data_IF_308258916869
#
_entry.id   IF_308258916869
#
_cell.length_a   1.000
_cell.length_b   1.000
_cell.length_c   1.000
_cell.angle_alpha   90.00
_cell.angle_beta   90.00
_cell.angle_gamma   90.00
#
_symmetry.space_group_name_H-M   'P 1'
#
loop_
_entity.id
_entity.type
_entity.pdbx_description
1 polymer ?
#
# COMPACT_ATOMS: atom_id res chain seq x y z
N UNK A 1 27.46 -17.17 20.20
CA UNK A 1 26.10 -18.17 20.85
C UNK A 1 24.80 -17.73 20.54
N UNK A 2 24.68 -16.46 20.23
CA UNK A 2 22.93 -16.26 19.77
C UNK A 2 22.58 -16.87 18.79
N UNK A 3 23.49 -16.19 17.76
CA UNK A 3 22.90 -16.58 16.31
C UNK A 3 23.42 -18.52 15.87
N UNK A 4 23.64 -19.13 16.17
CA UNK A 4 23.36 -20.53 16.23
C UNK A 4 22.07 -20.90 17.29
N UNK A 5 22.01 -20.20 18.17
CA UNK A 5 20.54 -20.94 19.34
C UNK A 5 19.42 -20.23 18.19
N UNK A 6 19.41 -18.90 17.46
CA UNK A 6 18.55 -18.53 16.73
C UNK A 6 18.32 -19.40 15.58
N UNK A 7 19.73 -19.75 14.75
CA UNK A 7 19.40 -20.49 13.84
C UNK A 7 18.71 -21.90 14.09
N UNK A 8 19.55 -22.43 14.91
CA UNK A 8 18.82 -23.98 15.59
C UNK A 8 16.93 -23.76 15.80
N UNK A 9 16.86 -22.45 16.27
CA UNK A 9 15.14 -22.92 16.84
C UNK A 9 14.39 -22.20 15.41
N UNK A 10 15.04 -21.72 14.26
CA UNK A 10 14.60 -21.77 12.97
C UNK A 10 14.15 -22.85 12.36
N UNK A 11 15.28 -23.18 12.45
CA UNK A 11 15.46 -24.50 11.46
C UNK A 11 14.65 -25.49 12.17
N UNK A 12 14.08 -25.70 13.18
CA UNK A 12 13.53 -26.43 14.21
C UNK A 12 11.90 -26.30 13.85
N UNK A 13 11.94 -25.10 14.05
CA UNK A 13 10.22 -24.57 13.81
C UNK A 13 10.06 -24.82 11.90
N UNK A 14 11.74 -24.53 11.21
CA UNK A 14 10.83 -24.86 9.49
C UNK A 14 10.54 -26.05 9.29
N UNK A 15 11.32 -27.31 10.23
CA UNK A 15 11.16 -28.83 9.99
C UNK A 15 9.51 -29.16 10.95
N UNK A 16 9.31 -28.51 12.14
CA UNK A 16 7.67 -28.55 12.21
C UNK A 16 6.71 -28.07 11.61
N UNK A 17 6.69 -27.45 10.81
CA UNK A 17 5.94 -26.76 9.76
C UNK A 17 5.80 -27.47 8.45
N UNK A 18 6.73 -27.88 8.14
CA UNK A 18 7.19 -28.80 6.71
C UNK A 18 5.81 -29.21 6.18
N UNK A 19 4.91 -29.74 7.14
CA UNK A 19 3.77 -30.78 6.66
C UNK A 19 2.51 -29.51 6.21
N UNK A 20 2.27 -28.71 6.83
CA UNK A 20 1.92 -27.25 7.09
C UNK A 20 1.81 -27.05 5.58
N UNK A 21 3.33 -26.29 5.69
CA UNK A 21 3.72 -25.77 4.17
C UNK A 21 3.81 -26.58 2.98
N UNK A 22 3.71 -27.91 2.73
CA UNK A 22 3.40 -28.45 1.94
C UNK A 22 1.78 -28.57 1.43
N UNK A 23 0.63 -28.13 2.26
CA UNK A 23 -0.34 -28.32 2.17
C UNK A 23 -0.78 -26.91 1.23
N UNK A 24 0.11 -25.80 2.37
CA UNK A 24 -0.26 -24.41 1.70
C UNK A 24 -0.31 -24.14 0.43
N UNK A 25 1.20 -25.05 -0.44
CA UNK A 25 0.84 -24.71 -1.37
C UNK A 25 0.16 -24.82 -2.69
N UNK A 26 -0.56 -25.68 -2.30
CA UNK A 26 -2.31 -25.95 -3.31
C UNK A 26 -3.72 -24.65 -3.65
N UNK A 27 -3.31 -23.62 -2.33
CA UNK A 27 -3.53 -22.48 -2.57
C UNK A 27 -3.01 -21.60 -3.96
N UNK A 28 -3.53 -21.07 -4.43
CA UNK A 28 -3.37 -20.51 -5.46
C UNK A 28 -2.37 -18.95 -5.46
N UNK A 29 -2.79 -18.55 -4.21
CA UNK A 29 -1.94 -17.41 -3.55
C UNK A 29 -0.61 -17.67 -3.47
N UNK A 30 -0.16 -19.24 -2.80
CA UNK A 30 0.62 -19.37 -2.24
C UNK A 30 1.81 -20.19 -3.13
N UNK A 31 1.25 -20.54 -4.42
CA UNK A 31 1.49 -21.62 -5.31
C UNK A 31 3.26 -21.41 -6.10
N UNK A 32 3.48 -20.77 -5.94
CA UNK A 32 5.17 -20.50 -6.53
C UNK A 32 5.53 -19.78 -5.18
N UNK A 33 4.97 -18.94 -4.28
CA UNK A 33 6.08 -18.43 -3.28
C UNK A 33 6.77 -19.59 -2.26
N UNK A 34 5.70 -19.98 -1.89
CA UNK A 34 5.58 -20.99 -0.77
C UNK A 34 7.29 -22.08 -1.76
N UNK A 35 7.33 -23.16 -2.73
CA UNK A 35 7.62 -23.61 -3.31
C UNK A 35 9.11 -22.89 -3.14
N UNK A 36 9.16 -21.59 -3.79
CA UNK A 36 10.72 -20.60 -3.93
C UNK A 36 10.88 -20.05 -2.46
N UNK A 37 10.36 -20.17 -1.67
CA UNK A 37 10.66 -19.37 -0.46
C UNK A 37 11.12 -20.56 0.44
N UNK A 38 10.73 -21.73 0.87
CA UNK A 38 10.85 -22.55 1.88
C UNK A 38 11.62 -23.74 1.22
N UNK A 39 11.68 -23.93 -0.45
CA UNK A 39 12.64 -25.16 -1.20
C UNK A 39 13.48 -24.60 -1.83
N UNK A 40 13.45 -23.60 -2.36
CA UNK A 40 14.69 -22.76 -3.04
C UNK A 40 14.22 -23.08 -4.19
N UNK A 41 13.26 -23.51 -4.81
CA UNK A 41 12.41 -24.04 -6.05
C UNK A 41 12.43 -23.42 -6.76
N UNK A 42 13.06 -23.21 -8.42
CA UNK A 42 13.61 -21.88 -9.30
C UNK A 42 13.88 -20.31 -8.51
N UNK A 43 14.11 -20.55 -7.51
CA UNK A 43 14.86 -19.35 -6.79
C UNK A 43 16.38 -19.22 -6.48
N UNK A 44 17.07 -19.65 -7.48
CA UNK A 44 18.65 -19.40 -7.70
C UNK A 44 18.96 -18.05 -6.71
N UNK A 45 20.18 -18.18 -5.96
CA UNK A 45 20.59 -16.90 -5.73
C UNK A 45 21.12 -15.71 -6.73
N UNK A 46 21.28 -14.64 -5.76
CA UNK A 46 21.47 -13.61 -7.15
C UNK A 46 22.67 -13.55 -8.05
N UNK A 47 22.80 -13.48 -8.57
CA UNK A 47 24.03 -13.88 -9.67
C UNK A 47 25.17 -12.61 -9.50
N UNK A 48 24.29 -11.17 -9.56
CA UNK A 48 24.65 -10.13 -9.72
C UNK A 48 25.30 -9.19 -8.34
N UNK A 49 26.58 -8.61 -8.05
CA UNK A 49 26.83 -7.99 -6.99
C UNK A 49 26.12 -6.51 -7.06
N UNK A 50 25.00 -6.57 -6.79
CA UNK A 50 24.40 -5.04 -6.99
C UNK A 50 23.25 -5.04 -5.04
N UNK A 51 23.00 -3.33 -5.36
CA UNK A 51 22.08 -3.32 -3.97
C UNK A 51 21.14 -4.38 -4.17
N UNK A 52 20.69 -4.76 -2.93
CA UNK A 52 19.52 -5.99 -2.44
C UNK A 52 18.71 -5.38 -1.77
N UNK A 53 17.34 -4.55 -2.54
CA UNK A 53 16.05 -4.52 -1.58
C UNK A 53 15.46 -5.35 -1.56
N UNK A 54 14.63 -5.37 -0.35
CA UNK A 54 13.58 -6.46 0.28
C UNK A 54 12.39 -5.77 0.03
N UNK A 55 11.33 -6.21 0.02
CA UNK A 55 9.48 -5.66 0.26
C UNK A 55 8.99 -6.68 0.26
N UNK A 56 8.02 -6.97 1.30
CA UNK A 56 7.06 -8.07 1.43
C UNK A 56 6.17 -8.04 0.26
N UNK A 57 5.44 -6.97 0.32
CA UNK A 57 3.87 -6.53 -0.13
C UNK A 57 4.25 -6.12 -1.92
N UNK A 58 3.10 -6.06 -2.90
CA UNK A 58 2.70 -5.24 -3.86
C UNK A 58 3.35 -3.69 -3.46
N UNK A 59 2.38 -3.03 -2.86
CA UNK A 59 2.65 -1.79 -2.38
C UNK A 59 3.83 -1.36 -1.92
N UNK A 60 4.51 -2.25 -0.84
CA UNK A 60 5.76 -2.09 -0.83
C UNK A 60 7.30 -2.07 -1.92
N UNK A 61 6.81 -3.21 -3.16
CA UNK A 61 7.77 -3.28 -3.98
C UNK A 61 7.45 -2.20 -4.81
N UNK A 62 6.16 -1.61 -5.04
CA UNK A 62 5.99 -0.29 -5.73
C UNK A 62 6.60 1.04 -5.05
N UNK A 63 6.59 0.97 -3.97
CA UNK A 63 7.14 2.31 -2.92
C UNK A 63 8.56 2.32 -3.33
N UNK A 64 9.45 1.37 -3.59
CA UNK A 64 10.71 1.25 -3.72
C UNK A 64 11.13 1.69 -5.01
N UNK A 65 10.29 1.78 -6.23
CA UNK A 65 10.05 2.29 -7.19
C UNK A 65 11.22 3.50 -7.21
N UNK A 66 11.16 4.24 -7.19
CA UNK A 66 12.04 5.78 -6.90
C UNK A 66 13.24 5.52 -6.68
N UNK A 67 13.74 4.28 -6.07
CA UNK A 67 14.74 4.09 -5.33
C UNK A 67 15.63 3.06 -6.39
N UNK A 68 14.96 1.92 -6.93
CA UNK A 68 15.50 1.26 -7.91
C UNK A 68 15.62 1.92 -8.93
N UNK A 69 15.19 2.91 -9.66
CA UNK A 69 16.05 3.72 -10.81
C UNK A 69 16.66 4.20 -10.31
N UNK A 70 17.41 4.78 -9.27
CA UNK A 70 18.81 5.68 -9.30
C UNK A 70 19.92 4.47 -9.32
N UNK A 71 19.72 2.95 -9.82
CA UNK A 71 21.07 1.88 -9.54
C UNK A 71 20.68 1.28 -11.25
N UNK A 72 22.19 1.56 -11.88
CA UNK A 72 22.22 0.62 -13.38
C UNK A 72 21.39 -1.03 -12.90
N UNK A 73 21.79 -1.48 -11.98
CA UNK A 73 21.45 -2.71 -11.28
C UNK A 73 20.76 -2.75 -10.11
N UNK A 74 19.86 -3.56 -9.68
CA UNK A 74 19.33 -3.61 -8.57
C UNK A 74 19.16 -5.56 -8.25
N UNK A 75 19.01 -5.94 -7.40
CA UNK A 75 18.35 -7.05 -6.80
C UNK A 75 17.04 -6.80 -6.11
N UNK A 76 16.14 -7.17 -6.37
CA UNK A 76 14.63 -6.98 -5.66
C UNK A 76 14.96 -8.72 -5.01
N UNK A 77 14.32 -8.94 -3.64
CA UNK A 77 13.52 -9.78 -2.93
C UNK A 77 12.48 -9.18 -2.21
N UNK A 78 11.24 -10.46 -2.70
CA UNK A 78 9.55 -10.29 -2.09
C UNK A 78 9.25 -11.47 -1.33
N UNK A 79 8.34 -11.69 -0.50
CA UNK A 79 7.63 -12.49 -0.06
C UNK A 79 6.14 -13.15 -0.73
N UNK A 80 5.55 -11.77 -1.45
CA UNK A 80 4.29 -12.01 -2.12
C UNK A 80 3.90 -12.30 -3.76
N UNK A 81 3.54 -13.14 -4.13
CA UNK A 81 3.15 -13.35 -5.33
C UNK A 81 3.13 -11.66 -6.58
N UNK A 82 2.40 -11.31 -5.99
CA UNK A 82 2.08 -9.84 -6.13
C UNK A 82 3.04 -8.89 -6.17
N UNK A 83 4.21 -9.47 -5.03
CA UNK A 83 4.58 -7.92 -5.10
C UNK A 83 6.02 -8.66 -6.02
N UNK A 84 6.35 -10.25 -6.44
CA UNK A 84 6.84 -10.65 -7.82
C UNK A 84 6.56 -9.91 -9.05
N UNK A 85 5.58 -10.15 -8.94
CA UNK A 85 5.11 -9.68 -10.22
C UNK A 85 5.74 -7.66 -10.55
N UNK A 86 5.00 -6.89 -9.53
CA UNK A 86 5.38 -5.83 -9.21
C UNK A 86 6.86 -5.25 -9.44
N UNK A 87 7.88 -6.40 -8.69
CA UNK A 87 9.20 -6.50 -9.15
C UNK A 87 9.85 -6.59 -10.38
N UNK A 88 9.12 -7.81 -10.69
CA UNK A 88 9.38 -8.27 -12.29
C UNK A 88 9.19 -7.44 -13.47
N UNK A 89 8.82 -5.95 -13.08
CA UNK A 89 8.46 -4.94 -14.24
C UNK A 89 9.51 -3.93 -14.12
N UNK A 90 10.57 -4.23 -12.94
CA UNK A 90 11.53 -3.48 -13.04
C UNK A 90 12.36 -3.68 -14.30
N UNK A 91 13.02 -3.48 -15.60
CA UNK A 91 13.86 -3.42 -16.00
C UNK A 91 15.50 -4.20 -15.63
N UNK A 92 15.56 -3.19 -14.92
CA UNK A 92 17.33 -2.90 -14.32
C UNK A 92 17.11 -3.15 -12.96
N UNK A 93 16.18 -4.49 -12.85
CA UNK A 93 16.45 -5.25 -11.45
C UNK A 93 16.23 -7.15 -11.50
N UNK A 94 17.00 -7.62 -10.67
CA UNK A 94 16.36 -9.09 -10.98
C UNK A 94 15.62 -9.49 -9.52
N UNK A 95 14.30 -9.81 -10.04
CA UNK A 95 13.43 -10.37 -8.90
C UNK A 95 13.75 -12.15 -8.43
N UNK A 96 13.66 -11.90 -6.81
CA UNK A 96 13.34 -13.37 -6.26
C UNK A 96 12.20 -13.21 -5.57
N UNK A 97 12.03 -14.51 -4.56
CA UNK A 97 11.58 -14.51 -3.48
C UNK A 97 12.37 -14.64 -2.29
N UNK A 98 12.41 -14.04 -1.20
CA UNK A 98 13.15 -14.21 -0.30
C UNK A 98 13.09 -15.53 0.07
N UNK A 99 13.96 -16.24 0.44
CA UNK A 99 14.12 -17.59 1.28
C UNK A 99 13.65 -17.33 3.18
N UNK A 100 13.22 -18.50 3.43
CA UNK A 100 13.13 -18.46 4.91
C UNK A 100 14.91 -18.47 5.31
N UNK A 101 14.42 -18.02 6.85
CA UNK A 101 15.66 -17.61 7.18
C UNK A 101 17.42 -18.62 7.25
N UNK A 102 16.87 -19.89 7.42
CA UNK A 102 17.68 -21.23 7.73
C UNK A 102 18.04 -20.95 6.46
N UNK A 103 17.42 -20.55 5.39
CA UNK A 103 18.18 -21.03 3.92
C UNK A 103 18.40 -19.90 2.97
N UNK A 104 18.77 -18.84 3.71
CA UNK A 104 19.67 -17.67 3.66
C UNK A 104 21.16 -17.79 3.55
N UNK A 105 21.61 -18.80 4.71
CA UNK A 105 22.74 -18.90 4.73
C UNK A 105 23.17 -19.54 3.32
N UNK A 106 22.64 -20.57 2.16
CA UNK A 106 23.44 -20.79 1.56
C UNK A 106 22.96 -19.80 0.13
N UNK A 107 21.61 -19.30 0.18
CA UNK A 107 21.24 -18.49 -0.93
C UNK A 107 21.78 -16.96 -0.92
N UNK A 108 22.01 -16.01 0.17
CA UNK A 108 22.30 -15.42 0.17
C UNK A 108 24.25 -14.93 -0.07
N UNK A 109 24.13 -13.72 -1.04
CA UNK A 109 25.74 -13.29 -1.14
C UNK A 109 26.19 -12.26 -1.08
N UNK A 110 27.52 -11.77 -0.89
CA UNK A 110 27.94 -10.78 -0.87
C UNK A 110 27.28 -9.67 -1.78
N UNK A 111 27.25 -8.41 -1.10
CA UNK A 111 26.27 -7.56 -1.34
C UNK A 111 26.52 -6.08 -1.06
N UNK A 112 27.11 -4.73 -1.57
CA UNK A 112 27.63 -3.58 -1.29
C UNK A 112 26.23 -3.38 -0.13
N UNK A 113 24.81 -3.31 -0.49
CA UNK A 113 24.34 -2.67 0.73
C UNK A 113 22.68 -3.75 0.83
N UNK A 114 22.26 -4.16 1.71
CA UNK A 114 20.85 -4.56 1.94
C UNK A 114 20.08 -3.24 2.28
N UNK A 115 18.72 -3.25 1.53
CA UNK A 115 17.85 -2.08 1.78
C UNK A 115 16.62 -2.75 2.04
N UNK A 116 16.31 -2.74 3.43
CA UNK A 116 15.05 -3.70 3.69
C UNK A 116 13.76 -2.57 4.04
N UNK A 117 12.16 -2.27 3.47
CA UNK A 117 11.71 -2.19 3.59
C UNK A 117 9.97 -2.64 4.91
N UNK A 118 9.93 -1.31 5.68
CA UNK A 118 8.69 -1.30 6.88
C UNK A 118 9.26 -2.21 8.09
N UNK A 119 8.57 -3.79 8.25
CA UNK A 119 8.73 -4.00 9.36
C UNK A 119 9.24 -5.48 8.91
N UNK A 120 9.84 -5.78 8.28
CA UNK A 120 10.76 -6.89 7.45
C UNK A 120 11.73 -7.23 8.43
N UNK A 121 11.86 -7.13 10.07
CA UNK A 121 12.67 -7.35 10.43
C UNK A 121 13.43 -9.10 11.07
N UNK A 122 13.71 -9.38 9.83
CA UNK A 122 14.59 -10.57 10.00
C UNK A 122 15.79 -10.98 10.26
N UNK A 123 16.19 -11.41 11.58
CA UNK A 123 17.95 -11.50 11.85
C UNK A 123 18.96 -12.29 11.14
N UNK A 124 18.49 -13.32 10.36
CA UNK A 124 19.59 -13.86 9.61
C UNK A 124 19.37 -13.27 8.08
N UNK A 125 18.68 -12.27 7.87
CA UNK A 125 18.53 -11.61 6.71
C UNK A 125 19.87 -10.68 7.18
N UNK A 126 19.46 -9.24 7.76
CA UNK A 126 20.86 -8.45 8.73
C UNK A 126 21.97 -8.92 8.98
N UNK A 127 22.06 -9.92 9.69
CA UNK A 127 23.33 -10.91 10.31
C UNK A 127 23.96 -11.16 9.17
N UNK A 128 23.58 -11.79 8.14
CA UNK A 128 24.01 -12.63 7.05
C UNK A 128 24.91 -11.25 5.99
N UNK A 129 23.97 -10.43 5.75
CA UNK A 129 23.90 -9.48 4.96
C UNK A 129 25.43 -8.75 5.77
N UNK A 130 25.59 -8.26 6.81
CA UNK A 130 26.85 -7.44 7.18
C UNK A 130 27.62 -8.51 7.56
N UNK A 131 27.31 -9.29 8.01
CA UNK A 131 28.79 -10.72 8.24
C UNK A 131 29.84 -10.53 6.53
N UNK A 132 28.54 -10.32 5.82
CA UNK A 132 29.46 -10.42 3.82
C UNK A 132 29.54 -9.78 3.66
N UNK A 133 29.69 -8.51 4.87
CA UNK A 133 30.70 -6.91 4.25
C UNK A 133 29.13 -5.76 3.36
N UNK A 134 27.81 -6.35 3.97
CA UNK A 134 27.01 -5.55 3.58
C UNK A 134 26.94 -4.36 3.89
N UNK A 135 26.47 -3.16 3.74
CA UNK A 135 25.82 -1.63 4.75
C UNK A 135 24.11 -1.51 4.41
N UNK A 136 23.76 -1.94 6.14
CA UNK A 136 22.16 -2.50 6.28
C UNK A 136 21.44 -1.25 6.47
N UNK A 137 20.39 -1.03 5.71
CA UNK A 137 19.15 0.21 5.98
C UNK A 137 18.05 -0.74 6.42
N UNK A 138 17.11 0.02 7.06
CA UNK A 138 15.93 -0.19 6.95
C UNK A 138 15.19 0.94 6.83
N UNK A 139 14.53 1.01 5.65
CA UNK A 139 13.72 2.09 5.20
C UNK A 139 12.23 2.19 5.27
N UNK A 140 11.39 3.44 5.52
CA UNK A 140 10.03 3.25 6.10
C UNK A 140 9.86 2.61 7.74
N UNK A 141 10.46 2.83 8.04
CA UNK A 141 10.71 1.84 9.36
C UNK A 141 9.23 2.43 10.04
N UNK A 142 8.36 1.74 10.97
CA UNK A 142 7.42 2.32 11.68
C UNK A 142 6.64 1.13 12.61
N UNK A 143 6.44 1.66 13.45
CA UNK A 143 5.82 0.81 14.91
C UNK A 143 4.48 1.40 15.50
N UNK A 144 3.67 0.69 15.15
CA UNK A 144 2.17 1.40 15.57
C UNK A 144 1.95 1.39 17.44
N UNK A 145 1.40 1.65 17.60
CA UNK A 145 0.84 1.90 19.37
C UNK A 145 0.49 0.85 20.03
N UNK A 146 -0.24 -0.61 18.84
CA UNK A 146 -0.81 -2.18 18.98
C UNK A 146 0.36 -2.75 19.07
N UNK A 147 1.51 -2.53 18.38
CA UNK A 147 2.18 -3.44 18.06
C UNK A 147 3.61 -3.38 18.87
N UNK A 148 4.20 -2.02 19.44
CA UNK A 148 4.55 -1.77 20.24
C UNK A 148 4.81 -2.63 21.54
N UNK A 149 4.12 -2.52 22.20
CA UNK A 149 4.59 -3.49 24.13
C UNK A 149 4.79 -4.55 23.43
N UNK A 150 4.37 -5.80 22.15
CA UNK A 150 4.55 -6.68 22.21
C UNK A 150 6.16 -7.08 21.13
N UNK A 151 6.87 -6.14 20.67
CA UNK A 151 7.84 -5.78 20.57
C UNK A 151 8.79 -5.80 21.35
N UNK A 152 8.81 -4.75 22.54
CA UNK A 152 9.29 -3.87 23.57
C UNK A 152 9.27 -5.58 24.54
N UNK A 153 8.83 -6.27 24.31
CA UNK A 153 8.46 -7.61 25.48
C UNK A 153 9.01 -8.21 25.00
N UNK A 154 10.19 -8.73 23.87
CA UNK A 154 10.71 -9.07 23.15
C UNK A 154 12.24 -8.03 22.81
N UNK A 155 12.25 -7.05 23.25
CA UNK A 155 13.57 -5.86 23.17
C UNK A 155 15.04 -6.47 23.15
N UNK A 156 15.25 -7.78 23.86
CA UNK A 156 16.61 -8.47 23.60
C UNK A 156 16.97 -8.94 22.21
N UNK A 157 15.65 -9.56 21.82
CA UNK A 157 15.62 -10.62 20.50
C UNK A 157 15.71 -9.28 19.52
N UNK A 158 14.75 -7.90 19.69
CA UNK A 158 15.31 -7.22 18.76
C UNK A 158 16.12 -5.94 18.54
N UNK A 159 16.88 -6.29 20.00
CA UNK A 159 17.98 -5.34 20.09
C UNK A 159 19.36 -6.18 19.31
N UNK A 160 19.40 -7.65 19.00
CA UNK A 160 20.39 -8.09 18.44
C UNK A 160 20.70 -8.35 16.92
N UNK A 161 18.75 -7.86 16.43
CA UNK A 161 18.59 -7.72 14.99
C UNK A 161 19.11 -5.99 14.50
N UNK A 162 18.95 -5.01 15.52
CA UNK A 162 19.43 -3.61 15.36
C UNK A 162 20.49 -3.25 15.22
N UNK A 163 21.54 -4.51 15.84
CA UNK A 163 23.15 -4.55 16.27
C UNK A 163 23.22 -4.84 14.69
N UNK A 164 22.62 -5.30 13.80
CA UNK A 164 23.07 -5.57 12.55
C UNK A 164 22.14 -5.33 11.73
N UNK A 165 21.60 -3.58 12.01
CA UNK A 165 20.91 -2.66 10.87
C UNK A 165 22.11 -1.42 11.12
N UNK A 166 22.41 -0.58 10.71
CA UNK A 166 23.47 0.50 10.34
C UNK A 166 22.60 1.81 10.60
N UNK A 167 21.48 1.80 9.71
CA UNK A 167 20.86 3.19 9.46
C UNK A 167 19.40 3.07 9.12
N UNK A 168 18.82 3.24 9.92
CA UNK A 168 17.17 3.21 10.23
C UNK A 168 16.60 4.24 9.63
N UNK A 169 15.46 4.52 8.63
CA UNK A 169 14.65 5.57 8.21
C UNK A 169 13.04 5.26 9.06
N UNK A 170 12.61 6.29 9.28
CA UNK A 170 11.61 6.01 10.48
C UNK A 170 10.06 7.15 9.81
N UNK A 171 9.17 7.00 9.57
CA UNK A 171 7.98 7.34 9.06
C UNK A 171 7.72 8.65 9.82
N UNK A 172 7.81 8.23 11.00
CA UNK A 172 7.55 9.73 12.20
C UNK A 172 8.65 9.79 13.16
N UNK A 173 8.30 10.92 13.91
CA UNK A 173 9.03 11.06 15.36
C UNK A 173 8.65 10.13 16.28
N UNK A 174 7.66 9.36 15.74
CA UNK A 174 7.09 8.81 17.11
C UNK A 174 7.78 7.38 16.81
N UNK A 175 7.60 6.90 15.69
CA UNK A 175 8.38 5.62 15.36
C UNK A 175 9.86 5.81 15.40
N UNK A 176 10.64 6.70 15.28
CA UNK A 176 11.74 6.93 15.72
C UNK A 176 12.15 6.86 17.16
N UNK A 177 11.23 7.13 18.45
CA UNK A 177 11.23 7.13 19.49
C UNK A 177 11.47 5.92 19.40
N UNK A 178 10.14 4.80 19.30
CA UNK A 178 10.14 3.35 19.52
C UNK A 178 10.98 2.55 18.86
N UNK A 179 11.56 2.46 17.84
CA UNK A 179 12.57 2.22 17.24
C UNK A 179 13.94 2.32 17.98
N UNK A 180 14.81 3.66 18.19
CA UNK A 180 15.19 3.62 19.38
C UNK A 180 15.31 2.72 20.74
N UNK A 181 14.39 3.00 21.47
CA UNK A 181 13.45 2.11 22.36
C UNK A 181 13.98 0.45 21.94
N UNK A 182 14.12 0.31 21.15
CA UNK A 182 14.31 -0.99 20.84
C UNK A 182 15.52 -1.33 20.42
N UNK A 183 16.13 -0.64 20.43
CA UNK A 183 18.28 -0.72 20.46
C UNK A 183 18.48 -0.42 18.82
N UNK A 184 17.40 0.26 17.92
CA UNK A 184 18.26 1.30 17.05
C UNK A 184 18.99 2.50 17.40
N UNK A 185 20.30 2.29 16.64
CA UNK A 185 20.92 3.38 16.83
C UNK A 185 21.07 4.62 16.25
N UNK A 186 21.43 4.64 14.33
CA UNK A 186 21.40 5.81 13.75
C UNK A 186 19.87 5.86 13.21
N UNK A 187 19.49 6.90 13.80
CA UNK A 187 17.33 6.60 13.14
C UNK A 187 17.44 7.80 13.23
N UNK A 188 16.96 8.28 11.82
CA UNK A 188 16.54 9.51 11.13
C UNK A 188 15.10 9.37 10.67
N UNK A 189 14.38 10.32 10.80
CA UNK A 189 13.09 10.34 9.73
C UNK A 189 13.06 11.19 8.95
N UNK A 190 12.41 10.61 8.04
CA UNK A 190 12.00 10.24 6.50
C UNK A 190 10.78 10.25 5.92
N UNK A 191 10.16 10.47 6.57
CA UNK A 191 8.47 10.05 6.34
C UNK A 191 8.13 9.05 5.50
N UNK A 192 6.98 8.56 5.09
CA UNK A 192 6.22 7.99 4.26
C UNK A 192 6.65 7.87 3.06
N UNK A 193 7.66 7.19 2.34
CA UNK A 193 7.97 7.32 0.83
C UNK A 193 7.02 6.50 0.07
N UNK A 194 5.65 5.69 0.75
CA UNK A 194 4.64 5.33 -0.07
C UNK A 194 3.55 6.60 -0.83
N UNK A 195 4.08 7.67 0.06
CA UNK A 195 3.20 8.58 -0.29
C UNK A 195 3.87 9.55 -1.78
N UNK A 196 4.94 9.04 -2.12
CA UNK A 196 6.24 9.54 -3.42
C UNK A 196 5.20 8.27 -4.61
N UNK A 197 4.19 7.59 -4.61
CA UNK A 197 3.83 6.78 -5.35
C UNK A 197 3.03 7.54 -6.10
N UNK A 198 3.07 7.89 -7.33
CA UNK A 198 1.60 8.53 -8.06
C UNK A 198 0.64 7.79 -8.84
N UNK A 199 -0.35 8.03 -9.07
CA UNK A 199 -1.47 7.16 -9.18
C UNK A 199 -1.10 7.43 -10.85
N UNK A 200 -1.23 6.08 -11.95
CA UNK A 200 -0.64 6.71 -12.88
C UNK A 200 -2.12 6.43 -13.87
N UNK A 201 -2.34 7.72 -14.26
CA UNK A 201 -3.90 8.01 -15.14
C UNK A 201 -3.02 6.93 -16.40
N UNK A 202 -4.21 6.35 -16.88
CA UNK A 202 -4.28 5.38 -17.95
C UNK A 202 -5.12 5.68 -19.18
N UNK A 203 -6.07 6.97 -18.74
CA UNK A 203 -7.17 7.11 -19.92
C UNK A 203 -7.62 8.59 -19.27
N UNK A 204 -8.08 9.40 -19.86
CA UNK A 204 -8.86 10.94 -19.48
C UNK A 204 -10.22 10.32 -20.52
N UNK A 205 -11.15 10.88 -19.31
CA UNK A 205 -12.46 11.06 -19.22
C UNK A 205 -13.17 12.35 -19.89
N UNK A 206 -13.98 12.71 -20.91
CA UNK A 206 -14.34 14.01 -20.94
C UNK A 206 -15.59 14.27 -20.44
N UNK A 207 -15.50 15.28 -19.20
CA UNK A 207 -16.51 15.99 -18.65
C UNK A 207 -17.29 16.79 -19.17
N UNK A 208 -18.55 16.99 -18.65
CA UNK A 208 -19.67 17.91 -19.58
C UNK A 208 -20.25 19.01 -18.20
N UNK A 209 -20.26 18.11 -17.28
CA UNK A 209 -20.85 18.71 -15.66
C UNK A 209 -19.46 18.66 -14.87
N UNK A 210 -19.32 19.60 -13.62
CA UNK A 210 -18.41 19.19 -12.61
C UNK A 210 -19.02 17.69 -12.28
N UNK A 211 -18.12 16.91 -12.01
CA UNK A 211 -18.26 15.27 -11.56
C UNK A 211 -18.30 14.98 -10.16
N UNK A 212 -19.34 14.51 -9.17
CA UNK A 212 -19.05 14.07 -8.07
C UNK A 212 -19.28 12.33 -7.82
N UNK A 213 -17.92 11.70 -7.28
CA UNK A 213 -17.54 10.36 -7.79
C UNK A 213 -17.62 9.84 -6.02
N UNK A 214 -18.44 8.90 -6.29
CA UNK A 214 -18.90 8.24 -5.12
C UNK A 214 -17.74 6.80 -5.06
N UNK A 215 -16.46 6.72 -4.68
CA UNK A 215 -15.52 5.59 -4.68
C UNK A 215 -15.40 4.81 -4.05
N UNK A 216 -15.30 3.76 -4.03
CA UNK A 216 -14.82 2.24 -3.40
C UNK A 216 -16.06 2.27 -2.29
N UNK A 217 -17.26 2.47 -2.97
CA UNK A 217 -18.84 2.46 -2.72
C UNK A 217 -18.73 0.87 -1.66
N UNK A 218 -19.59 0.95 -0.90
CA UNK A 218 -19.95 -0.38 -0.01
C UNK A 218 -21.89 -0.24 0.38
N UNK A 219 -22.20 -1.35 0.14
CA UNK A 219 -23.37 -1.17 0.77
C UNK A 219 -23.59 -0.82 2.16
N UNK A 220 -25.17 -0.23 1.93
CA UNK A 220 -25.66 0.53 1.90
C UNK A 220 -25.15 2.12 1.57
N UNK A 221 -23.72 2.34 1.09
CA UNK A 221 -23.53 4.05 1.07
C UNK A 221 -24.07 4.44 -0.13
N UNK A 222 -23.81 3.11 -1.43
CA UNK A 222 -24.26 3.81 -2.54
C UNK A 222 -25.62 4.32 -2.72
N UNK A 223 -26.95 3.50 -2.14
CA UNK A 223 -28.28 4.50 -1.97
C UNK A 223 -27.89 5.65 -0.90
N UNK A 224 -27.19 5.57 0.48
CA UNK A 224 -27.50 7.17 0.66
C UNK A 224 -26.97 8.27 -0.16
N UNK A 225 -25.52 7.91 -0.61
CA UNK A 225 -25.06 8.87 -1.50
C UNK A 225 -25.81 9.07 -2.59
N UNK A 226 -26.13 8.43 -3.57
CA UNK A 226 -27.00 8.93 -4.57
C UNK A 226 -28.49 9.48 -4.53
N UNK A 227 -29.10 9.26 -3.22
CA UNK A 227 -30.35 10.21 -2.25
C UNK A 227 -29.74 11.31 -1.99
N UNK A 228 -28.80 11.58 -1.28
CA UNK A 228 -28.88 12.85 -0.93
C UNK A 228 -27.77 13.31 -1.93
N UNK A 229 -27.53 13.17 -2.81
CA UNK A 229 -26.88 13.81 -4.34
C UNK A 229 -28.16 14.00 -5.24
N UNK A 230 -29.12 13.42 -5.62
CA UNK A 230 -30.09 14.07 -5.88
C UNK A 230 -30.84 14.29 -5.44
N UNK A 231 -30.79 15.54 -4.25
CA UNK A 231 -31.94 16.02 -3.00
C UNK A 231 -30.78 17.65 -3.59
N UNK A 232 -29.78 17.37 -3.71
CA UNK A 232 -29.06 18.88 -3.29
C UNK A 232 -27.92 19.22 -4.70
N UNK A 233 -27.60 17.95 -5.86
CA UNK A 233 -26.44 18.18 -6.68
C UNK A 233 -27.27 17.52 -8.37
N UNK A 234 -28.17 17.29 -8.28
CA UNK A 234 -28.94 16.03 -9.36
C UNK A 234 -28.45 17.22 -10.91
N UNK A 235 -29.05 18.73 -10.76
CA UNK A 235 -29.39 19.51 -11.80
C UNK A 235 -27.85 20.01 -12.06
N UNK A 236 -26.93 20.02 -11.33
CA UNK A 236 -25.25 20.75 -11.04
C UNK A 236 -24.32 20.26 -11.52
N UNK A 237 -24.31 18.58 -11.61
CA UNK A 237 -23.56 17.66 -11.61
C UNK A 237 -23.50 16.37 -11.89
N UNK A 238 -22.55 15.57 -12.67
CA UNK A 238 -22.84 14.17 -12.62
C UNK A 238 -22.06 13.00 -11.46
N UNK A 239 -23.08 12.21 -11.06
CA UNK A 239 -22.50 11.24 -10.41
C UNK A 239 -21.70 10.35 -10.74
N UNK A 240 -20.73 9.75 -10.29
CA UNK A 240 -19.98 8.79 -11.15
C UNK A 240 -20.11 7.69 -9.58
N UNK A 241 -20.63 6.45 -9.81
CA UNK A 241 -20.06 5.63 -8.52
C UNK A 241 -19.48 4.53 -8.81
N UNK A 242 -18.62 4.22 -8.11
CA UNK A 242 -17.29 2.93 -8.39
C UNK A 242 -17.50 2.24 -7.23
N UNK A 243 -18.00 0.91 -7.42
CA UNK A 243 -18.18 -0.03 -6.32
C UNK A 243 -17.02 -0.95 -5.98
N UNK A 244 -16.66 -1.24 -4.56
CA UNK A 244 -15.47 -1.47 -4.25
C UNK A 244 -15.30 -2.91 -4.78
N UNK A 245 -16.60 -3.52 -5.05
CA UNK A 245 -16.41 -4.84 -5.21
C UNK A 245 -16.91 -5.41 -6.52
N UNK A 246 -16.14 -6.05 -7.40
CA UNK A 246 -16.84 -6.49 -8.72
C UNK A 246 -17.94 -7.51 -9.14
N UNK A 247 -18.26 -8.12 -7.89
CA UNK A 247 -19.16 -9.20 -7.65
C UNK A 247 -20.85 -8.16 -7.11
N UNK A 248 -20.48 -7.32 -7.18
CA UNK A 248 -21.55 -5.91 -6.91
C UNK A 248 -21.80 -5.17 -7.53
N UNK A 249 -21.36 -5.37 -8.91
CA UNK A 249 -21.64 -4.35 -10.08
C UNK A 249 -23.11 -4.68 -10.52
N UNK A 250 -23.95 -5.63 -11.04
CA UNK A 250 -24.86 -6.03 -11.07
C UNK A 250 -26.15 -5.40 -9.81
N UNK A 251 -25.74 -5.34 -9.00
CA UNK A 251 -26.65 -4.98 -8.10
C UNK A 251 -26.90 -3.86 -7.78
N UNK A 252 -25.24 -3.36 -8.15
CA UNK A 252 -26.01 -1.30 -7.72
C UNK A 252 -26.12 -1.11 -9.08
N UNK A 253 -25.94 -1.75 -10.21
CA UNK A 253 -26.84 -1.57 -11.57
C UNK A 253 -28.12 -1.35 -11.34
N UNK A 254 -28.80 -2.23 -11.02
CA UNK A 254 -30.17 -2.40 -10.39
C UNK A 254 -30.58 -1.50 -9.72
N UNK A 255 -30.15 -1.23 -8.90
CA UNK A 255 -30.36 0.40 -8.14
C UNK A 255 -29.99 1.37 -8.29
N UNK A 256 -29.41 1.87 -8.88
CA UNK A 256 -29.13 3.44 -9.90
C UNK A 256 -29.78 3.30 -10.87
N UNK A 257 -30.52 2.59 -11.63
CA UNK A 257 -31.53 2.37 -12.76
C UNK A 257 -32.13 2.42 -12.01
N UNK A 258 -32.59 2.12 -11.08
CA UNK A 258 -34.01 2.24 -10.66
C UNK A 258 -33.95 3.97 -9.98
N UNK A 259 -33.33 4.51 -9.28
CA UNK A 259 -33.11 5.77 -8.71
C UNK A 259 -33.07 6.41 -10.03
N UNK A 260 -32.61 6.47 -11.12
CA UNK A 260 -32.84 7.48 -12.45
C UNK A 260 -33.64 7.12 -13.01
N UNK A 261 -34.66 6.54 -12.78
CA UNK A 261 -36.01 6.32 -13.49
C UNK A 261 -37.34 6.79 -12.56
N UNK A 262 -37.06 6.78 -11.46
CA UNK A 262 -38.02 7.92 -10.13
C UNK A 262 -37.78 8.93 -10.71
N UNK A 263 -36.57 9.18 -10.37
CA UNK A 263 -35.91 10.68 -10.80
C UNK A 263 -35.98 11.30 -12.40
N UNK A 264 -36.05 10.63 -13.46
CA UNK A 264 -36.45 11.25 -14.86
C UNK A 264 -35.12 11.38 -15.00
N UNK A 265 -33.44 11.05 -14.76
CA UNK A 265 -32.66 11.08 -14.85
C UNK A 265 -31.93 9.86 -15.83
N UNK A 266 -30.54 10.81 -16.91
CA UNK A 266 -30.16 9.73 -17.73
C UNK A 266 -28.72 8.92 -16.80
N UNK A 267 -28.76 7.35 -17.27
CA UNK A 267 -28.31 6.44 -16.54
C UNK A 267 -27.40 5.60 -17.73
N UNK A 268 -26.05 5.51 -17.39
CA UNK A 268 -24.98 4.81 -18.15
C UNK A 268 -24.53 3.85 -17.38
N UNK A 269 -23.75 2.71 -17.66
CA UNK A 269 -23.08 1.57 -17.53
C UNK A 269 -21.66 2.31 -17.93
N UNK A 270 -20.48 2.30 -17.67
CA UNK A 270 -19.08 2.59 -18.11
C UNK A 270 -18.83 1.39 -19.29
N UNK A 271 -19.41 0.30 -18.78
CA UNK A 271 -18.71 -0.89 -19.65
C UNK A 271 -19.45 -0.91 -20.97
N UNK A 272 -20.65 -0.50 -21.16
CA UNK A 272 -21.41 -0.49 -22.32
C UNK A 272 -21.53 0.75 -23.20
N UNK A 273 -21.19 2.27 -22.07
CA UNK A 273 -21.36 3.66 -23.04
C UNK A 273 -20.16 4.26 -22.14
N UNK A 274 -18.72 4.21 -22.86
CA UNK A 274 -17.47 4.57 -22.08
C UNK A 274 -17.32 6.15 -21.82
N UNK A 275 -18.59 7.09 -21.38
CA UNK A 275 -18.78 8.14 -21.17
C UNK A 275 -19.12 8.69 -19.76
N UNK A 276 -18.67 10.01 -19.19
CA UNK A 276 -19.47 10.53 -18.19
C UNK A 276 -20.04 11.39 -18.07
N UNK A 277 -21.33 11.98 -19.48
CA UNK A 277 -21.92 12.23 -19.76
C UNK A 277 -23.60 12.55 -19.51
N UNK A 278 -23.52 11.66 -18.75
CA UNK A 278 -25.11 11.05 -18.04
C UNK A 278 -25.07 11.91 -16.66
N UNK A 279 -26.19 11.63 -16.39
CA UNK A 279 -26.68 12.12 -14.73
C UNK A 279 -26.48 10.73 -13.97
N UNK A 280 -26.22 10.05 -13.82
CA UNK A 280 -25.51 8.73 -13.07
C UNK A 280 -24.69 8.05 -14.20
N UNK A 281 -23.39 7.93 -13.67
CA UNK A 281 -22.79 6.57 -14.63
C UNK A 281 -22.00 5.80 -13.59
N UNK A 282 -22.35 4.63 -13.42
CA UNK A 282 -21.72 3.43 -12.99
C UNK A 282 -20.46 2.97 -13.71
N UNK A 283 -19.53 2.66 -13.08
CA UNK A 283 -18.08 2.34 -12.98
C UNK A 283 -18.09 0.91 -12.65
N UNK A 284 -18.30 -0.10 -13.65
CA UNK A 284 -18.13 -1.48 -13.63
C UNK A 284 -17.21 -2.27 -14.42
N UNK A 285 -16.09 -1.03 -13.93
CA UNK A 285 -14.57 -1.80 -14.42
C UNK A 285 -13.29 -2.00 -13.67
N UNK A 286 -13.10 -2.34 -13.54
CA UNK A 286 -11.82 -2.61 -12.48
C UNK A 286 -10.70 -1.37 -13.22
N UNK A 287 -9.82 -0.94 -12.48
CA UNK A 287 -8.82 -0.26 -12.94
C UNK A 287 -8.99 1.38 -13.11
N UNK A 288 -10.29 1.56 -13.49
CA UNK A 288 -11.12 2.84 -13.58
C UNK A 288 -10.58 3.86 -12.28
N UNK A 289 -10.69 3.83 -11.21
CA UNK A 289 -10.96 4.43 -10.43
C UNK A 289 -9.91 5.57 -10.10
N UNK A 290 -8.67 5.18 -10.44
CA UNK A 290 -7.36 6.48 -11.16
C UNK A 290 -7.63 7.27 -12.18
N UNK A 291 -8.22 7.16 -12.95
CA UNK A 291 -8.50 7.94 -13.97
C UNK A 291 -9.69 8.69 -13.91
N UNK A 292 -10.87 8.21 -13.03
CA UNK A 292 -12.09 8.74 -12.78
C UNK A 292 -11.24 10.16 -11.36
N UNK A 293 -10.66 9.50 -10.80
CA UNK A 293 -10.03 10.52 -9.71
C UNK A 293 -9.35 11.81 -10.31
N UNK A 294 -8.74 11.72 -11.55
CA UNK A 294 -7.98 12.42 -12.19
C UNK A 294 -8.87 14.01 -12.87
N UNK A 295 -10.44 13.16 -13.02
CA UNK A 295 -11.45 14.02 -14.09
C UNK A 295 -12.60 14.87 -12.94
N UNK A 296 -12.29 14.29 -11.51
CA UNK A 296 -13.29 14.59 -10.52
C UNK A 296 -13.17 16.08 -9.95
N UNK A 297 -14.62 16.53 -9.36
CA UNK A 297 -14.55 17.72 -9.03
C UNK A 297 -14.36 17.39 -7.09
N UNK A 298 -15.58 16.81 -6.57
CA UNK A 298 -15.43 16.20 -5.54
C UNK A 298 -15.57 14.55 -5.38
N UNK A 299 -14.95 13.80 -4.30
CA UNK A 299 -14.93 12.66 -4.04
C UNK A 299 -15.36 12.88 -2.33
N UNK A 300 -16.29 11.56 -2.90
CA UNK A 300 -17.25 10.96 -1.37
C UNK A 300 -16.85 9.72 -1.16
N UNK A 301 -15.77 9.28 -0.44
CA UNK A 301 -14.89 7.99 -0.34
C UNK A 301 -15.70 7.39 0.57
N UNK A 302 -16.10 6.16 0.16
CA UNK A 302 -17.04 4.95 0.63
C UNK A 302 -15.96 4.33 1.59
N UNK A 303 -16.73 2.91 2.35
CA UNK A 303 -15.97 2.42 3.32
C UNK A 303 -15.83 3.14 4.34
N UNK A 304 -16.61 4.03 4.22
CA UNK A 304 -16.27 5.05 5.65
C UNK A 304 -18.06 5.23 6.37
N UNK A 305 -18.93 5.40 5.83
CA UNK A 305 -20.57 5.74 6.26
C UNK A 305 -20.85 5.08 7.22
N UNK A 306 -20.20 3.48 6.79
CA UNK A 306 -21.10 2.24 7.56
C UNK A 306 -19.53 1.89 8.39
N UNK A 307 -20.17 1.16 9.95
CA UNK A 307 -19.00 0.30 10.54
C UNK A 307 -18.83 -0.89 9.73
N UNK A 308 -17.94 -1.18 10.24
CA UNK A 308 -17.11 -2.84 10.00
C UNK A 308 -16.03 -2.78 8.53
N UNK A 309 -16.10 -1.85 7.54
CA UNK A 309 -15.34 -1.72 6.72
C UNK A 309 -13.99 -0.90 6.87
N UNK A 310 -13.98 0.31 7.45
CA UNK A 310 -12.65 0.80 8.29
C UNK A 310 -11.93 1.78 7.07
N UNK A 311 -12.98 2.31 6.35
CA UNK A 311 -12.44 3.50 5.32
C UNK A 311 -11.47 2.55 3.89
N UNK A 312 -11.29 3.50 3.01
CA UNK A 312 -10.16 3.28 1.65
C UNK A 312 -9.60 4.39 1.64
N UNK A 313 -8.85 4.14 0.80
CA UNK A 313 -7.08 4.86 0.31
C UNK A 313 -7.56 6.29 0.17
N UNK A 314 -7.63 7.80 0.76
CA UNK A 314 -7.79 8.83 0.66
C UNK A 314 -6.24 9.86 -0.04
N UNK A 315 -5.29 8.77 -0.14
CA UNK A 315 -3.92 9.54 -0.80
C UNK A 315 -4.05 9.58 -2.80
N UNK A 316 -5.15 8.83 -2.93
CA UNK A 316 -5.25 8.52 -4.44
C UNK A 316 -5.97 10.13 -4.49
N UNK A 317 -7.29 9.85 -4.44
CA UNK A 317 -7.88 11.26 -4.34
C UNK A 317 -6.75 12.89 -4.10
N UNK A 318 -6.82 12.51 -3.22
CA UNK A 318 -5.40 13.58 -2.33
C UNK A 318 -4.39 14.44 -3.59
N UNK A 319 -3.78 13.00 -4.23
CA UNK A 319 -2.69 13.07 -4.55
C UNK A 319 -3.33 14.07 -6.16
N UNK A 320 -4.16 14.37 -6.64
CA UNK A 320 -5.27 14.76 -7.81
C UNK A 320 -5.52 16.53 -6.83
N UNK A 321 -5.65 16.66 -5.87
CA UNK A 321 -5.93 17.70 -5.05
C UNK A 321 -7.71 17.78 -5.12
N UNK A 322 -8.18 16.35 -4.80
CA UNK A 322 -9.65 16.66 -5.10
C UNK A 322 -10.10 16.85 -3.83
N UNK A 323 -11.08 17.25 -3.29
CA UNK A 323 -11.92 17.84 -2.00
C UNK A 323 -12.47 16.24 -1.81
N UNK A 324 -12.23 16.23 -0.76
CA UNK A 324 -12.85 14.56 -0.16
C UNK A 324 -13.38 14.77 0.59
N UNK A 325 -14.59 14.39 0.45
CA UNK A 325 -16.33 13.99 2.11
C UNK A 325 -15.84 12.26 2.25
N UNK A 326 -15.57 11.93 3.75
CA UNK A 326 -15.61 10.98 4.12
C UNK A 326 -16.48 10.50 5.59
N UNK A 327 -17.14 9.21 5.24
CA UNK A 327 -17.68 9.00 6.40
C UNK A 327 -16.35 9.06 8.24
N UNK A 328 -17.77 8.99 9.13
CA UNK A 328 -16.00 8.72 10.16
C UNK A 328 -15.77 7.37 10.91
N UNK A 329 -15.71 6.39 10.24
CA UNK A 329 -15.42 4.87 10.46
C UNK A 329 -14.32 4.57 9.16
N UNK A 330 -12.88 5.25 9.69
CA UNK A 330 -11.45 5.44 8.73
C UNK A 330 -10.41 4.60 9.58
N UNK A 331 -11.33 3.01 10.48
CA UNK A 331 -9.84 3.01 11.26
C UNK A 331 -8.24 1.64 10.70
N UNK A 332 -9.14 1.65 9.58
CA UNK A 332 -8.10 0.89 8.90
C UNK A 332 -7.12 1.87 8.07
N UNK A 333 -7.52 2.88 7.56
CA UNK A 333 -7.06 4.00 6.88
C UNK A 333 -6.27 4.69 8.00
N UNK A 334 -6.24 4.51 9.30
CA UNK A 334 -6.12 6.53 10.07
C UNK A 334 -4.70 6.86 9.87
N UNK A 335 -3.48 6.49 9.54
CA UNK A 335 -2.55 6.87 9.13
C UNK A 335 -2.46 7.25 7.72
N UNK A 336 -3.24 6.85 6.53
CA UNK A 336 -3.13 7.48 5.34
C UNK A 336 -4.03 8.64 5.70
N UNK A 337 -5.07 8.56 6.26
CA UNK A 337 -5.98 9.94 6.82
C UNK A 337 -5.41 10.97 7.52
N UNK A 338 -4.45 10.57 8.41
CA UNK A 338 -3.08 11.48 8.73
C UNK A 338 -2.16 12.00 7.99
N UNK A 339 -2.16 11.78 6.87
CA UNK A 339 -1.65 12.58 5.88
C UNK A 339 -2.46 13.34 4.62
N UNK A 340 -3.61 13.21 4.92
CA UNK A 340 -4.32 14.39 4.08
C UNK A 340 -4.47 15.44 4.55
N UNK A 341 -4.66 16.91 4.45
CA UNK A 341 -5.12 17.61 5.25
C UNK A 341 -6.58 18.27 4.17
N UNK A 342 -7.43 18.86 4.73
CA UNK A 342 -8.96 18.79 4.23
C UNK A 342 -9.75 18.10 4.12
N UNK A 343 -9.60 16.82 4.18
CA UNK A 343 -10.57 15.70 4.22
C UNK A 343 -11.71 16.13 5.40
N UNK A 344 -13.06 16.72 4.62
CA UNK A 344 -13.97 16.48 5.28
C UNK A 344 -15.10 15.67 5.90
N UNK A 345 -14.53 14.90 7.31
CA UNK A 345 -15.43 13.81 8.36
C UNK A 345 -16.99 14.36 8.15
N UNK A 346 -17.29 13.70 7.83
CA UNK A 346 -19.11 14.01 8.20
C UNK A 346 -19.98 12.50 8.49
N UNK A 347 -20.62 12.34 9.85
CA UNK A 347 -21.92 11.27 9.43
C UNK A 347 -22.72 11.08 8.06
N UNK A 348 -23.33 10.07 8.10
CA UNK A 348 -24.03 10.47 6.82
C UNK A 348 -25.38 10.92 6.52
N UNK A 349 -26.14 11.27 7.79
CA UNK A 349 -27.39 11.88 7.97
C UNK A 349 -26.63 13.46 7.49
N UNK A 350 -25.18 14.01 8.04
CA UNK A 350 -24.84 15.30 7.25
C UNK A 350 -24.22 15.26 6.28
N UNK A 351 -24.42 14.37 5.37
CA UNK A 351 -24.01 14.09 3.81
C UNK A 351 -24.56 15.23 3.14
N UNK A 352 -25.56 15.45 2.88
CA UNK A 352 -26.32 16.57 2.15
C UNK A 352 -26.03 18.43 2.47
N UNK A 353 -25.77 18.52 3.66
CA UNK A 353 -25.16 19.46 4.21
C UNK A 353 -23.67 19.54 3.99
N UNK A 354 -23.10 18.81 3.88
CA UNK A 354 -21.61 18.43 3.28
C UNK A 354 -21.80 19.23 2.07
N UNK A 355 -22.30 18.45 1.07
CA UNK A 355 -22.38 18.90 -0.44
C UNK A 355 -22.81 20.28 -0.99
N UNK A 356 -23.54 20.79 -0.32
CA UNK A 356 -24.09 22.43 -0.50
C UNK A 356 -22.67 23.14 -0.36
N UNK A 357 -21.86 22.66 0.81
CA UNK A 357 -20.66 23.48 0.87
C UNK A 357 -19.52 23.17 0.10
N UNK A 358 -18.82 24.91 0.15
CA UNK A 358 -17.51 24.84 -1.26
C UNK A 358 -16.56 23.81 -0.73
N UNK A 359 -16.45 23.39 -1.79
CA UNK A 359 -15.27 22.24 -1.83
C UNK A 359 -13.92 22.81 -2.21
N UNK A 360 -13.26 22.24 -0.84
CA UNK A 360 -11.93 22.66 -0.80
C UNK A 360 -11.01 21.83 -1.10
N UNK A 361 -10.27 21.73 -1.80
CA UNK A 361 -9.21 20.85 -2.67
C UNK A 361 -8.27 20.14 -0.95
N UNK A 362 -8.05 18.78 -1.13
CA UNK A 362 -6.83 18.50 -0.18
C UNK A 362 -5.57 18.47 -0.60
N UNK A 363 -4.42 18.37 0.09
CA UNK A 363 -3.51 18.03 0.13
C UNK A 363 -2.71 16.99 1.08
N UNK A 364 -1.78 16.79 0.19
CA UNK A 364 -1.03 15.86 0.83
C UNK A 364 0.20 16.23 1.93
N UNK A 365 0.30 16.77 3.57
CA UNK A 365 1.10 16.97 4.41
C UNK A 365 2.33 15.96 4.25
N UNK A 366 2.90 15.50 3.78
CA UNK A 366 4.32 14.90 3.27
C UNK A 366 5.68 15.51 2.34
N UNK A 367 6.37 16.32 2.66
CA UNK A 367 7.79 16.34 2.12
C UNK A 367 8.41 15.24 2.24
N UNK A 368 8.95 14.30 1.39
CA UNK A 368 9.64 12.94 1.38
C UNK A 368 10.64 13.33 -0.16
N UNK A 369 11.80 13.81 0.84
CA UNK A 369 12.94 13.94 0.00
C UNK A 369 13.73 12.85 0.06
N UNK A 370 13.51 11.78 -1.14
CA UNK A 370 14.82 10.68 -0.95
C UNK A 370 16.18 11.01 -1.24
N UNK A 371 16.42 11.92 -1.73
CA UNK A 371 18.00 12.51 -2.11
C UNK A 371 19.00 11.82 -0.75
N UNK A 372 19.00 12.43 0.26
CA UNK A 372 19.81 11.96 0.91
C UNK A 372 20.14 10.11 1.16
N UNK A 373 18.77 9.79 1.22
CA UNK A 373 18.96 8.40 1.62
C UNK A 373 19.46 7.76 0.30
N UNK A 374 19.66 8.07 -0.87
CA UNK A 374 20.02 7.92 -2.09
C UNK A 374 21.20 8.06 -2.17
N UNK A 375 21.90 9.17 -2.19
CA UNK A 375 23.25 9.31 -1.55
C UNK A 375 24.35 8.42 -0.44
N UNK A 376 23.48 8.29 0.36
CA UNK A 376 23.99 7.25 1.61
C UNK A 376 23.93 5.96 1.37
N UNK A 377 23.13 5.41 -0.05
CA UNK A 377 22.82 4.21 -0.38
C UNK A 377 24.29 4.24 -1.47
N UNK A 378 24.23 5.48 -2.64
CA UNK A 378 25.21 5.03 -3.44
C UNK A 378 27.02 5.61 -2.67
N UNK A 379 26.97 5.95 -1.46
CA UNK A 379 28.41 5.68 -0.83
C UNK A 379 29.03 4.90 -0.72
N UNK A 380 28.21 3.97 -0.27
CA UNK A 380 28.56 2.50 0.25
C UNK A 380 28.77 1.19 -1.33
N UNK A 381 28.25 1.76 -2.01
CA UNK A 381 27.97 0.64 -3.44
C UNK A 381 29.48 1.09 -4.45
#
# INVERSE_FOLDING_TARGET
>A
MFTAIYTLITTFAYVVFLPFLLLLQFKSKYREAIPARFFLKNNPPFAKRAVHFHACSFGETKALEPLVKEFEEANISVITQTGFAAAKSYKNADARYLPFEPLLWFWLKPMPALVVMEAELWYLLFYLSKKRGATTFLINARMSDRSFPKYKRFSWLYKKIFENIDYVYAQSIEDAKRLRALGAKEVEVLGNIKLLQKPGVTKTYQKQKPIVVAASTHDPEEEIIATEWVVHLKDKTTLVVVPRHPERFDEVDELLEHIAKREGLSYYRLSENPTLSGDIVLVDKLGELVNIYAVSDLVILGGSFIEGIGGHNPLEPAFFHKPIISGPYFHNHKESYGYVKGIKIVAPQDLGNALEQKWQPTSIEAAVDLSPLVERIKSVV
#
